data_IF_271777874721
#
_entry.id   IF_271777874721
#
_cell.length_a   1.000
_cell.length_b   1.000
_cell.length_c   1.000
_cell.angle_alpha   90.00
_cell.angle_beta   90.00
_cell.angle_gamma   90.00
#
_symmetry.space_group_name_H-M   'P 1'
#
loop_
_entity.id
_entity.type
_entity.pdbx_description
1 polymer ?
#
# COMPACT_ATOMS: atom_id res chain seq x y z
N UNK A 1 4.84 14.93 -28.85
CA UNK A 1 5.85 14.40 -27.40
C UNK A 1 6.96 15.31 -27.43
N UNK A 2 7.43 16.13 -27.02
CA UNK A 2 8.79 16.93 -26.62
C UNK A 2 9.95 15.95 -25.83
N UNK A 3 11.31 16.14 -26.49
CA UNK A 3 11.85 15.33 -25.93
C UNK A 3 12.04 14.86 -24.11
N UNK A 4 11.87 16.53 -23.27
CA UNK A 4 11.80 16.63 -22.31
C UNK A 4 10.23 15.85 -21.73
N UNK A 5 9.45 15.90 -22.12
CA UNK A 5 8.81 15.39 -21.97
C UNK A 5 8.92 13.57 -22.02
N UNK A 6 9.36 12.96 -22.86
CA UNK A 6 9.79 11.60 -23.27
C UNK A 6 10.36 11.09 -21.78
N UNK A 7 11.64 11.34 -21.37
CA UNK A 7 12.49 11.75 -20.46
C UNK A 7 11.63 11.87 -19.29
N UNK A 8 10.98 12.46 -18.70
CA UNK A 8 9.94 12.42 -18.21
C UNK A 8 9.21 11.73 -17.55
N UNK A 9 8.31 11.20 -18.57
CA UNK A 9 7.78 9.67 -18.64
C UNK A 9 8.43 8.36 -18.14
N UNK A 10 9.98 8.26 -18.44
CA UNK A 10 10.63 7.29 -18.29
C UNK A 10 10.53 7.33 -17.04
N UNK A 11 10.84 8.68 -16.55
CA UNK A 11 11.64 8.53 -15.21
C UNK A 11 10.05 8.12 -14.14
N UNK A 12 8.94 8.98 -14.90
CA UNK A 12 8.06 8.61 -13.95
C UNK A 12 7.39 6.91 -13.82
N UNK A 13 7.90 6.32 -15.50
CA UNK A 13 7.81 4.52 -15.34
C UNK A 13 8.85 4.09 -14.33
N UNK A 14 9.67 4.50 -14.34
CA UNK A 14 11.10 3.71 -13.51
C UNK A 14 10.40 3.80 -12.02
N UNK A 15 10.28 4.86 -11.46
CA UNK A 15 10.41 5.23 -10.09
C UNK A 15 8.65 4.29 -10.11
N UNK A 16 7.97 4.54 -10.18
CA UNK A 16 6.57 3.87 -10.07
C UNK A 16 6.70 2.27 -9.77
N UNK A 17 7.64 2.26 -11.48
CA UNK A 17 7.70 0.03 -11.09
C UNK A 17 8.93 0.17 -9.98
N UNK A 18 10.15 0.93 -9.73
CA UNK A 18 10.33 0.25 -8.58
C UNK A 18 10.02 0.82 -6.76
N UNK A 19 9.04 1.15 -6.90
CA UNK A 19 7.90 1.31 -6.08
C UNK A 19 7.15 0.17 -6.02
N UNK A 20 6.50 -0.47 -7.04
CA UNK A 20 5.63 -1.93 -7.17
C UNK A 20 6.59 -2.86 -6.19
N UNK A 21 7.62 -2.93 -7.13
CA UNK A 21 8.87 -3.92 -6.56
C UNK A 21 9.41 -4.16 -5.49
N UNK A 22 9.89 -2.76 -4.85
CA UNK A 22 9.33 -2.93 -3.51
C UNK A 22 8.40 -3.27 -2.63
N UNK A 23 7.04 -2.63 -2.85
CA UNK A 23 5.86 -3.56 -2.60
C UNK A 23 6.07 -4.67 -2.48
N UNK A 24 6.31 -5.58 -3.43
CA UNK A 24 6.16 -6.92 -3.85
C UNK A 24 7.46 -7.74 -2.71
N UNK A 25 8.74 -6.78 -2.37
CA UNK A 25 9.66 -7.26 -1.44
C UNK A 25 9.05 -7.42 0.02
N UNK A 26 8.55 -6.54 0.18
CA UNK A 26 7.82 -5.74 1.62
C UNK A 26 6.86 -7.15 1.76
N UNK A 27 5.91 -7.12 0.64
CA UNK A 27 4.99 -8.59 0.88
C UNK A 27 5.48 -10.02 0.99
N UNK A 28 6.75 -9.89 0.19
CA UNK A 28 7.23 -11.48 0.34
C UNK A 28 7.90 -11.83 1.97
N UNK A 29 8.72 -10.70 2.41
CA UNK A 29 9.11 -10.42 3.29
C UNK A 29 7.91 -10.71 4.57
N UNK A 30 6.41 -10.03 4.17
CA UNK A 30 5.76 -10.02 5.67
C UNK A 30 5.29 -11.70 5.51
N UNK A 31 4.75 -12.09 4.40
CA UNK A 31 4.85 -13.25 3.76
C UNK A 31 5.44 -14.62 4.90
N UNK A 32 7.02 -14.42 4.81
CA UNK A 32 7.53 -15.43 5.35
C UNK A 32 7.77 -15.06 7.09
N UNK A 33 7.76 -13.85 7.54
CA UNK A 33 7.57 -13.55 9.12
C UNK A 33 6.04 -13.82 9.22
N UNK A 34 5.12 -13.68 8.69
CA UNK A 34 3.70 -14.18 8.95
C UNK A 34 3.48 -15.92 9.42
N UNK A 35 4.69 -16.61 9.20
CA UNK A 35 4.92 -18.14 9.67
C UNK A 35 5.85 -18.20 11.16
N UNK A 36 5.84 -17.37 11.33
CA UNK A 36 7.45 -17.44 12.25
C UNK A 36 6.39 -16.06 13.61
N UNK A 37 5.52 -15.17 13.62
CA UNK A 37 5.47 -14.43 14.35
C UNK A 37 3.48 -14.03 13.99
N UNK A 38 3.03 -12.97 14.93
CA UNK A 38 1.67 -12.91 14.93
C UNK A 38 1.54 -11.85 13.73
N UNK A 39 0.68 -11.94 12.31
CA UNK A 39 0.32 -10.80 11.31
C UNK A 39 0.44 -9.54 11.68
N UNK A 40 -0.36 -9.42 13.10
CA UNK A 40 -0.08 -8.18 14.15
C UNK A 40 1.01 -7.45 13.87
N UNK A 41 1.80 -8.22 14.94
CA UNK A 41 3.46 -7.79 15.05
C UNK A 41 4.17 -7.59 13.58
N UNK A 42 4.00 -8.29 12.60
CA UNK A 42 4.48 -7.77 11.62
C UNK A 42 4.41 -6.22 10.54
N UNK A 43 2.25 -6.19 10.91
CA UNK A 43 2.00 -5.03 10.40
C UNK A 43 2.66 -3.77 11.45
N UNK A 44 2.63 -4.05 12.86
CA UNK A 44 3.25 -3.37 13.78
C UNK A 44 4.76 -3.10 13.05
N UNK A 45 5.68 -3.94 12.67
CA UNK A 45 6.88 -3.31 12.55
C UNK A 45 7.24 -2.47 11.23
N UNK A 46 6.25 -3.46 10.07
CA UNK A 46 6.19 -2.03 8.85
C UNK A 46 6.01 -0.60 9.47
N UNK A 47 4.83 -0.48 10.13
CA UNK A 47 4.61 1.17 10.34
C UNK A 47 5.57 1.47 11.24
N UNK A 48 5.87 1.14 12.53
CA UNK A 48 6.92 1.39 13.45
C UNK A 48 8.45 2.09 12.67
N UNK A 49 8.75 0.77 11.94
CA UNK A 49 10.29 0.88 11.17
C UNK A 49 10.01 2.04 10.50
N UNK A 50 9.16 2.35 9.49
CA UNK A 50 8.64 3.43 8.65
C UNK A 50 8.30 4.82 9.60
N UNK A 51 8.11 4.73 10.68
CA UNK A 51 7.91 5.88 11.47
C UNK A 51 9.57 6.37 11.73
N UNK A 52 10.24 5.28 12.39
CA UNK A 52 11.40 5.69 12.17
C UNK A 52 12.31 6.35 11.76
N UNK A 53 12.49 5.47 9.96
CA UNK A 53 12.67 6.15 8.77
C UNK A 53 12.34 7.33 8.32
N UNK A 54 11.05 7.63 8.76
CA UNK A 54 10.28 9.23 8.04
C UNK A 54 10.98 9.90 9.05
N UNK A 55 11.09 9.80 10.91
CA UNK A 55 11.89 10.50 11.57
C UNK A 55 13.53 10.90 11.47
N UNK A 56 13.96 9.78 10.85
CA UNK A 56 15.48 10.00 10.44
C UNK A 56 15.77 10.82 9.23
N UNK A 57 15.06 10.94 8.13
CA UNK A 57 14.79 11.72 7.17
C UNK A 57 14.52 12.90 7.00
N UNK A 58 13.67 13.37 7.97
CA UNK A 58 13.20 14.55 8.79
C UNK A 58 14.02 15.48 9.04
N UNK A 59 14.94 14.39 10.13
CA UNK A 59 15.94 15.30 11.45
C UNK A 59 17.44 15.80 10.19
N UNK A 60 17.39 15.06 9.03
CA UNK A 60 18.71 14.90 7.69
C UNK A 60 18.11 16.13 7.05
N UNK A 61 16.88 16.26 6.26
CA UNK A 61 16.29 16.75 5.15
C UNK A 61 15.62 18.34 5.22
N UNK A 62 14.91 18.35 6.85
CA UNK A 62 13.96 19.23 6.94
C UNK A 62 12.85 19.21 6.03
N UNK A 63 12.09 18.38 5.41
CA UNK A 63 11.08 18.72 4.30
C UNK A 63 9.93 19.22 5.50
N UNK A 64 9.55 19.94 4.33
CA UNK A 64 8.25 20.89 4.48
C UNK A 64 6.80 20.18 5.16
N UNK A 65 6.29 20.23 6.41
CA UNK A 65 5.71 19.33 7.13
C UNK A 65 4.42 20.33 7.12
N UNK A 66 2.90 20.23 6.81
CA UNK A 66 2.24 21.05 7.36
C UNK A 66 1.13 19.93 7.70
N UNK A 67 0.44 19.69 8.90
CA UNK A 67 -0.23 19.10 9.94
C UNK A 67 -1.73 19.45 9.77
N UNK A 68 -1.85 20.73 9.46
CA UNK A 68 -3.59 21.77 9.83
C UNK A 68 -3.97 21.14 8.84
N UNK A 69 -3.51 21.26 7.34
CA UNK A 69 -4.46 20.97 5.88
C UNK A 69 -4.61 19.57 5.43
N UNK A 70 -5.96 19.97 5.61
CA UNK A 70 -6.99 18.81 5.15
C UNK A 70 -6.77 17.67 6.07
N UNK A 71 -6.83 17.78 7.43
CA UNK A 71 -6.38 16.78 8.45
C UNK A 71 -6.97 15.74 8.66
N UNK A 72 -8.68 15.75 8.07
CA UNK A 72 -9.53 14.88 8.35
C UNK A 72 -9.16 13.79 7.39
N UNK A 73 -9.61 14.50 5.85
CA UNK A 73 -8.77 13.23 4.54
C UNK A 73 -7.46 12.64 5.28
N UNK A 74 -6.50 13.62 5.73
CA UNK A 74 -5.08 12.50 5.73
C UNK A 74 -5.46 11.08 7.14
N UNK A 75 -6.82 11.38 7.89
CA UNK A 75 -6.37 10.44 8.98
C UNK A 75 -7.08 9.18 8.28
N UNK A 76 -8.49 9.56 7.30
CA UNK A 76 -9.36 8.76 6.61
C UNK A 76 -8.26 7.82 5.85
N UNK A 77 -7.47 8.25 5.04
CA UNK A 77 -6.79 8.26 4.06
C UNK A 77 -5.66 7.11 4.56
N UNK A 78 -5.04 7.66 5.84
CA UNK A 78 -4.18 7.19 6.65
C UNK A 78 -4.68 5.56 7.46
N UNK A 79 -5.84 5.56 7.61
CA UNK A 79 -6.82 4.52 8.35
C UNK A 79 -7.01 3.71 6.84
N UNK A 80 -7.10 4.18 5.89
CA UNK A 80 -7.73 2.99 4.85
C UNK A 80 -6.48 2.36 4.30
N UNK A 81 -5.14 2.74 4.37
CA UNK A 81 -3.59 1.95 4.05
C UNK A 81 -3.31 1.18 5.12
N UNK A 82 -3.73 1.60 6.52
CA UNK A 82 -3.83 0.52 7.44
C UNK A 82 -4.73 -0.26 7.89
N UNK A 83 -5.66 -0.50 7.48
CA UNK A 83 -7.11 -1.27 6.72
C UNK A 83 -6.24 -2.27 6.06
N UNK A 84 -5.96 -1.44 4.55
CA UNK A 84 -5.52 -2.67 3.73
C UNK A 84 -4.08 -3.39 3.91
N UNK A 85 -3.11 -2.85 4.56
CA UNK A 85 -1.90 -3.42 4.89
C UNK A 85 -2.33 -4.22 5.90
N UNK A 86 -3.66 -4.27 6.94
CA UNK A 86 -3.47 -4.79 8.12
C UNK A 86 -4.43 -6.89 7.26
N UNK A 87 -5.38 -6.35 5.94
CA UNK A 87 -6.22 -7.36 5.43
C UNK A 87 -5.09 -8.15 4.45
N UNK A 88 -4.16 -7.36 3.59
CA UNK A 88 -2.84 -7.42 3.01
C UNK A 88 -2.15 -8.83 3.49
N UNK A 89 -1.85 -8.36 4.49
CA UNK A 89 -0.58 -9.38 5.34
C UNK A 89 -1.97 -10.79 5.84
N UNK A 90 -2.88 -10.33 6.31
CA UNK A 90 -3.90 -11.65 6.73
C UNK A 90 -4.11 -12.70 5.70
N UNK A 91 -3.78 -11.79 3.82
CA UNK A 91 -4.41 -12.42 2.88
C UNK A 91 -2.79 -13.53 2.67
N UNK A 92 -2.08 -12.77 2.50
CA UNK A 92 -0.30 -13.69 2.46
C UNK A 92 -0.44 -14.79 3.53
N UNK A 93 -1.04 -14.54 4.20
CA UNK A 93 -1.23 -16.40 5.47
C UNK A 93 -2.24 -17.45 4.92
N UNK A 94 -2.59 -16.77 4.08
CA UNK A 94 -4.18 -17.69 3.39
C UNK A 94 -4.09 -18.38 2.08
N UNK A 95 -3.38 -17.54 1.51
CA UNK A 95 -3.64 -17.21 -0.16
C UNK A 95 -2.37 -17.53 -0.54
N UNK A 96 -1.90 -18.19 -2.09
CA UNK A 96 -1.12 -17.59 -2.62
C UNK A 96 -0.74 -16.53 -3.15
N UNK A 97 1.14 -15.51 -2.64
CA UNK A 97 0.88 -14.29 -3.56
C UNK A 97 0.57 -14.02 -4.75
N UNK A 98 0.59 -14.92 -5.88
CA UNK A 98 -0.12 -14.51 -7.18
C UNK A 98 -1.71 -14.41 -6.95
N UNK A 99 -2.41 -15.54 -6.93
CA UNK A 99 -3.63 -15.18 -6.14
C UNK A 99 -4.26 -13.74 -5.67
N UNK A 100 -3.78 -13.02 -4.77
CA UNK A 100 -3.62 -12.04 -3.87
C UNK A 100 -3.21 -11.23 -4.81
N UNK A 101 -2.50 -11.16 -5.81
CA UNK A 101 -2.13 -9.80 -6.49
C UNK A 101 -3.19 -9.96 -7.56
N UNK A 102 -3.42 -10.81 -8.54
CA UNK A 102 -4.80 -11.02 -8.92
C UNK A 102 -6.15 -9.85 -8.95
N UNK A 103 -6.08 -10.37 -7.63
CA UNK A 103 -7.94 -9.62 -7.37
C UNK A 103 -7.14 -7.81 -6.82
N UNK A 104 -5.88 -8.10 -6.17
CA UNK A 104 -4.95 -6.41 -6.00
C UNK A 104 -4.55 -6.01 -7.25
N UNK A 105 -4.88 -6.23 -8.44
CA UNK A 105 -5.06 -5.61 -9.93
C UNK A 105 -6.12 -4.93 -10.26
N UNK A 106 -7.76 -5.16 -9.67
CA UNK A 106 -8.44 -4.96 -9.62
C UNK A 106 -7.91 -3.53 -9.21
N UNK A 107 -7.62 -3.14 -8.60
CA UNK A 107 -7.26 -1.84 -7.64
C UNK A 107 -7.53 -0.62 -8.70
N UNK A 108 -6.82 -0.42 -9.63
CA UNK A 108 -6.76 0.76 -10.62
C UNK A 108 -8.08 0.67 -11.93
N UNK A 109 -8.92 -0.36 -11.45
CA UNK A 109 -10.34 0.05 -12.14
C UNK A 109 -11.27 0.67 -11.54
N UNK A 110 -11.07 0.31 -9.68
CA UNK A 110 -11.71 0.56 -8.87
C UNK A 110 -11.72 2.21 -8.97
N UNK A 111 -10.28 2.68 -8.92
CA UNK A 111 -9.75 3.73 -8.87
C UNK A 111 -10.20 4.94 -9.96
N UNK A 112 -10.01 4.41 -11.45
CA UNK A 112 -10.73 4.93 -11.92
C UNK A 112 -12.20 5.41 -12.47
N UNK A 113 -12.65 4.32 -12.00
CA UNK A 113 -14.63 4.28 -11.67
C UNK A 113 -14.69 5.56 -10.86
N UNK A 114 -14.13 5.35 -9.55
CA UNK A 114 -14.29 6.34 -8.41
C UNK A 114 -13.82 7.69 -8.89
N UNK A 115 -12.85 8.08 -10.01
CA UNK A 115 -12.29 9.19 -10.61
C UNK A 115 -13.34 9.48 -11.17
N UNK A 116 -13.99 9.12 -12.26
CA UNK A 116 -15.10 8.93 -13.07
C UNK A 116 -16.07 9.35 -12.41
N UNK A 117 -16.75 9.19 -11.37
CA UNK A 117 -18.17 9.26 -11.03
C UNK A 117 -17.80 10.44 -10.06
N UNK A 118 -16.99 10.45 -9.06
CA UNK A 118 -16.79 11.65 -7.94
C UNK A 118 -16.35 12.99 -8.87
N UNK A 119 -15.19 12.64 -9.58
CA UNK A 119 -14.06 13.76 -9.76
C UNK A 119 -14.65 14.21 -11.34
N UNK A 120 -15.79 13.83 -12.14
CA UNK A 120 -16.18 13.80 -13.36
C UNK A 120 -14.79 13.70 -14.93
N UNK A 121 -13.79 12.80 -14.32
CA UNK A 121 -12.85 12.59 -14.96
C UNK A 121 -13.06 11.82 -16.14
N UNK A 122 -12.76 12.26 -17.65
CA UNK A 122 -13.27 11.78 -18.75
C UNK A 122 -12.41 10.52 -18.89
N UNK A 123 -13.39 9.27 -18.77
CA UNK A 123 -12.68 8.12 -19.01
C UNK A 123 -12.65 7.65 -20.99
N UNK A 124 -11.33 8.22 -21.61
CA UNK A 124 -11.71 7.41 -22.81
C UNK A 124 -12.27 6.26 -22.66
N UNK A 125 -12.95 6.24 -23.76
CA UNK A 125 -13.30 4.52 -24.36
C UNK A 125 -12.29 3.40 -24.73
N UNK A 126 -11.03 3.93 -25.43
CA UNK A 126 -9.86 3.38 -25.51
C UNK A 126 -9.34 2.98 -23.80
N UNK A 127 -9.23 3.85 -23.14
CA UNK A 127 -8.69 3.68 -22.20
C UNK A 127 -9.40 2.74 -21.08
N UNK A 128 -10.60 2.42 -20.98
CA UNK A 128 -11.10 1.40 -20.67
C UNK A 128 -10.86 -0.17 -21.35
N UNK A 129 -11.25 0.02 -22.74
CA UNK A 129 -10.72 -1.29 -23.15
C UNK A 129 -9.31 -1.55 -22.80
N UNK A 130 -7.75 -0.90 -22.90
CA UNK A 130 -6.89 -1.09 -22.61
C UNK A 130 -6.45 -1.57 -21.03
N UNK A 131 -7.51 -1.13 -20.25
CA UNK A 131 -7.75 -1.61 -18.82
C UNK A 131 -8.44 -2.59 -18.59
N UNK A 132 -9.52 -2.91 -19.30
CA UNK A 132 -9.99 -4.10 -19.12
C UNK A 132 -9.67 -5.43 -19.76
N UNK A 133 -8.36 -5.33 -21.03
CA UNK A 133 -7.50 -6.13 -21.68
C UNK A 133 -6.17 -6.62 -20.51
N UNK A 134 -6.03 -5.53 -20.00
CA UNK A 134 -4.71 -5.42 -19.05
C UNK A 134 -5.18 -6.65 -17.91
N UNK A 135 -5.94 -6.02 -17.55
CA UNK A 135 -7.29 -7.18 -16.26
C UNK A 135 -6.83 -8.29 -16.80
N UNK A 136 -7.46 -8.93 -17.89
CA UNK A 136 -8.20 -9.64 -18.37
C UNK A 136 -6.73 -10.97 -18.53
N UNK A 137 -5.79 -10.01 -19.21
CA UNK A 137 -4.71 -10.58 -19.52
C UNK A 137 -4.18 -11.01 -18.33
N UNK A 138 -3.76 -10.14 -16.80
CA UNK A 138 -3.02 -11.24 -15.58
C UNK A 138 -4.20 -12.03 -15.06
N UNK A 139 -5.37 -12.04 -15.31
CA UNK A 139 -5.95 -13.02 -14.95
C UNK A 139 -5.67 -14.64 -15.04
N UNK A 140 -5.88 -13.88 -16.87
CA UNK A 140 -5.21 -15.32 -18.03
C UNK A 140 -4.49 -16.00 -17.39
N UNK A 141 -3.38 -15.09 -16.78
CA UNK A 141 -1.39 -15.45 -17.60
C UNK A 141 -1.16 -15.95 -15.86
N UNK A 142 -2.23 -15.56 -14.63
CA UNK A 142 -1.74 -16.18 -13.81
C UNK A 142 -2.55 -17.19 -13.06
N UNK A 143 -3.66 -18.10 -13.91
CA UNK A 143 -4.70 -18.95 -13.68
C UNK A 143 -4.92 -19.01 -12.18
N UNK A 144 -5.95 -18.07 -11.46
CA UNK A 144 -5.99 -18.12 -9.88
C UNK A 144 -6.46 -19.65 -9.53
N UNK A 145 -6.05 -19.88 -8.85
CA UNK A 145 -6.62 -21.02 -7.99
C UNK A 145 -7.55 -21.24 -6.92
N UNK A 146 -7.82 -19.70 -6.97
CA UNK A 146 -8.48 -19.53 -5.61
C UNK A 146 -10.12 -19.95 -5.37
N UNK A 147 -10.13 -20.63 -4.38
CA UNK A 147 -11.09 -21.06 -4.10
C UNK A 147 -12.79 -20.06 -3.54
N UNK A 148 -13.35 -20.02 -4.30
CA UNK A 148 -14.32 -18.97 -5.25
C UNK A 148 -15.47 -18.69 -3.81
N UNK A 149 -15.37 -19.50 -3.01
CA UNK A 149 -16.75 -19.76 -2.19
C UNK A 149 -16.41 -19.77 -0.77
N UNK A 150 -15.30 -19.14 -0.65
CA UNK A 150 -14.89 -19.26 1.07
C UNK A 150 -15.03 -17.68 1.60
N UNK A 151 -15.64 -17.66 2.54
CA UNK A 151 -15.36 -16.79 3.91
C UNK A 151 -13.92 -15.90 4.11
N UNK A 152 -13.13 -16.62 3.58
CA UNK A 152 -12.03 -15.98 3.78
C UNK A 152 -11.33 -15.11 2.65
N UNK A 153 -12.45 -15.12 1.87
CA UNK A 153 -11.78 -14.10 0.30
C UNK A 153 -12.40 -12.71 0.71
N UNK A 154 -13.16 -12.32 1.82
CA UNK A 154 -12.75 -11.06 2.39
C UNK A 154 -11.42 -10.19 2.48
N UNK A 155 -10.31 -11.70 2.96
CA UNK A 155 -9.11 -10.82 3.36
C UNK A 155 -8.71 -10.51 1.97
N UNK A 156 -8.30 -11.02 1.08
CA UNK A 156 -7.58 -10.21 -0.99
C UNK A 156 -8.84 -9.42 -0.61
N UNK A 157 -9.69 -9.02 -0.71
CA UNK A 157 -11.30 -8.16 -1.55
C UNK A 157 -10.80 -6.83 -0.59
N UNK A 158 -10.76 -6.55 0.16
CA UNK A 158 -10.27 -5.29 0.99
C UNK A 158 -9.08 -4.80 0.85
N UNK A 159 -8.18 -5.02 0.39
CA UNK A 159 -7.17 -4.16 -0.04
C UNK A 159 -7.08 -3.64 -0.81
N UNK A 160 -7.64 -4.03 -2.31
CA UNK A 160 -7.93 -3.37 -3.27
C UNK A 160 -9.13 -1.84 -3.42
N UNK A 161 -9.96 -2.38 -2.59
CA UNK A 161 -10.75 -1.65 -1.70
C UNK A 161 -10.41 -0.21 -1.48
N UNK A 162 -9.57 -0.71 -0.57
CA UNK A 162 -8.31 0.29 0.30
C UNK A 162 -7.78 1.21 -0.07
N UNK A 163 -7.28 0.48 -1.11
CA UNK A 163 -6.03 0.97 -1.76
C UNK A 163 -6.80 2.01 -2.68
N UNK A 164 -7.42 1.68 -3.11
CA UNK A 164 -8.76 2.25 -4.31
C UNK A 164 -9.09 3.59 -4.16
N UNK A 165 -9.68 3.59 -2.57
CA UNK A 165 -9.59 4.81 -1.69
C UNK A 165 -8.98 5.78 -1.51
N UNK A 166 -8.11 5.64 -0.47
CA UNK A 166 -6.46 5.90 -0.38
C UNK A 166 -6.38 6.94 -1.51
N UNK A 167 -5.76 6.26 -3.08
CA UNK A 167 -5.38 6.85 -3.67
C UNK A 167 -6.14 7.51 -4.48
N UNK A 168 -7.34 7.86 -4.57
CA UNK A 168 -8.91 8.42 -4.63
C UNK A 168 -8.68 9.79 -3.66
N UNK A 169 -8.51 9.50 -2.27
CA UNK A 169 -8.75 10.54 -1.41
C UNK A 169 -6.48 11.39 -1.67
N UNK A 170 -6.18 10.66 -2.08
CA UNK A 170 -4.57 11.28 -2.59
C UNK A 170 -4.72 12.08 -3.30
N UNK A 171 -5.30 11.78 -4.74
CA UNK A 171 -6.04 12.49 -5.57
C UNK A 171 -6.41 13.68 -5.22
N UNK A 172 -7.82 13.34 -4.62
CA UNK A 172 -8.65 15.07 -4.15
C UNK A 172 -7.87 15.71 -3.22
N UNK A 173 -6.71 15.88 -2.75
CA UNK A 173 -5.73 16.71 -1.88
C UNK A 173 -4.37 16.64 -2.35
N UNK A 174 -4.15 16.02 -3.34
CA UNK A 174 -2.66 16.37 -4.23
C UNK A 174 -2.19 17.65 -4.46
N UNK A 175 -2.89 18.80 -4.90
CA UNK A 175 -2.29 20.37 -5.14
C UNK A 175 -2.13 20.79 -4.01
N UNK A 176 -2.85 20.88 -3.25
CA UNK A 176 -2.72 21.15 -1.65
C UNK A 176 -2.03 20.87 -0.72
N UNK A 177 -1.69 19.74 -1.23
CA UNK A 177 -0.79 19.14 0.16
C UNK A 177 0.62 18.70 0.05
N UNK A 178 1.52 19.33 0.95
CA UNK A 178 3.04 18.60 1.27
C UNK A 178 3.37 16.71 1.32
N UNK A 179 3.82 16.46 0.11
CA UNK A 179 3.87 14.81 0.24
C UNK A 179 4.19 14.33 0.88
N UNK A 180 5.28 14.75 2.11
CA UNK A 180 5.95 14.31 2.92
C UNK A 180 4.93 14.16 4.25
N UNK A 181 3.96 15.05 4.06
CA UNK A 181 2.96 15.14 5.44
C UNK A 181 2.15 14.31 5.28
N UNK A 182 1.34 13.61 4.23
CA UNK A 182 0.68 12.51 3.86
C UNK A 182 1.64 11.54 4.27
N UNK A 183 2.79 10.87 3.87
CA UNK A 183 3.42 10.30 4.23
C UNK A 183 3.85 10.13 5.69
N UNK A 184 3.93 10.94 6.58
CA UNK A 184 3.36 11.31 8.13
C UNK A 184 2.31 10.81 8.47
N UNK A 185 1.13 11.47 8.36
CA UNK A 185 0.41 10.66 8.85
C UNK A 185 -0.11 8.87 8.49
N UNK A 186 0.04 8.73 7.69
CA UNK A 186 0.04 7.11 7.70
C UNK A 186 0.81 6.76 8.22
N UNK A 187 2.46 7.03 8.54
CA UNK A 187 3.15 6.13 9.57
C UNK A 187 2.99 6.35 10.80
N UNK A 188 2.38 7.56 10.89
CA UNK A 188 1.85 7.77 12.98
C UNK A 188 0.63 7.34 12.82
N UNK A 189 -0.23 7.18 12.23
CA UNK A 189 -1.56 6.63 12.54
C UNK A 189 -1.26 4.72 12.86
N UNK A 190 -0.24 4.25 11.37
CA UNK A 190 -0.22 2.91 11.89
C UNK A 190 0.91 2.66 13.04
N UNK A 191 2.06 3.11 13.40
CA UNK A 191 2.25 3.21 14.48
C UNK A 191 1.91 3.21 15.77
N UNK A 192 1.05 4.35 15.63
CA UNK A 192 0.38 4.18 17.07
C UNK A 192 -0.70 3.01 17.54
N UNK A 193 -1.47 2.85 16.14
CA UNK A 193 -2.54 1.64 17.04
C UNK A 193 -1.86 0.66 16.67
N UNK A 194 -0.94 -0.20 16.56
CA UNK A 194 -0.18 -1.05 16.39
C UNK A 194 0.58 -0.88 17.53
N UNK A 195 1.41 0.40 17.76
CA UNK A 195 1.56 -0.16 18.88
C UNK A 195 1.47 -0.18 20.34
N UNK A 196 0.14 0.77 20.19
CA UNK A 196 -0.89 -0.10 21.35
C UNK A 196 -1.67 -1.52 21.63
N UNK A 197 -1.63 -1.75 20.21
CA UNK A 197 -2.46 -3.33 20.57
C UNK A 197 -0.84 -4.24 20.68
N UNK A 198 -0.17 -4.45 20.43
CA UNK A 198 1.14 -5.22 20.51
C UNK A 198 1.76 -4.81 22.09
N UNK A 199 1.40 -3.69 23.14
CA UNK A 199 1.91 -3.90 24.01
C UNK A 199 1.12 -4.81 24.89
N UNK A 200 0.10 -4.87 24.69
CA UNK A 200 -0.97 -6.38 25.32
C UNK A 200 -0.92 -7.50 24.57
N UNK A 201 -0.21 -7.76 23.34
CA UNK A 201 -0.03 -9.31 22.75
C UNK A 201 1.58 -9.87 21.99
N UNK A 202 2.13 -8.89 22.80
CA UNK A 202 3.78 -9.03 22.58
C UNK A 202 4.06 -10.41 22.27
N UNK A 203 4.44 -11.12 21.18
CA UNK A 203 5.28 -12.22 20.90
C UNK A 203 6.94 -12.49 21.04
N UNK A 204 7.47 -12.93 21.92
CA UNK A 204 8.88 -12.60 21.69
C UNK A 204 9.65 -13.39 20.43
N UNK A 205 10.57 -12.48 20.28
CA UNK A 205 11.10 -12.55 19.11
C UNK A 205 12.53 -13.29 18.95
N UNK A 206 12.37 -14.51 18.41
CA UNK A 206 13.15 -15.61 19.18
C UNK A 206 14.90 -15.45 18.44
N UNK A 207 15.01 -14.47 16.99
CA UNK A 207 15.78 -14.64 16.25
C UNK A 207 16.26 -13.49 15.61
N UNK A 208 17.14 -12.82 15.87
CA UNK A 208 17.63 -11.41 15.29
C UNK A 208 17.31 -11.32 13.60
N UNK A 209 17.65 -12.61 12.76
CA UNK A 209 17.00 -12.00 11.50
C UNK A 209 15.79 -11.28 11.08
N UNK A 210 15.00 -12.02 11.88
CA UNK A 210 13.26 -11.27 12.30
C UNK A 210 13.47 -9.91 12.28
N UNK A 211 14.17 -9.59 13.02
CA UNK A 211 14.28 -8.00 13.37
C UNK A 211 14.67 -7.25 11.90
N UNK A 212 15.83 -8.17 11.09
CA UNK A 212 16.23 -7.15 9.66
C UNK A 212 14.59 -7.26 9.26
N UNK A 213 14.18 -8.72 8.83
CA UNK A 213 13.08 -8.96 8.20
C UNK A 213 12.02 -7.41 8.36
N UNK A 214 11.76 -7.14 9.48
CA UNK A 214 10.80 -6.26 10.47
C UNK A 214 11.08 -4.30 9.99
N UNK A 215 12.62 -4.44 9.78
CA UNK A 215 13.40 -3.24 9.43
C UNK A 215 13.43 -2.88 7.95
N UNK A 216 13.39 -3.93 7.21
CA UNK A 216 13.20 -3.73 5.88
C UNK A 216 12.30 -3.54 5.20
N UNK A 217 10.86 -4.08 5.59
CA UNK A 217 9.78 -3.98 5.64
C UNK A 217 9.08 -2.44 5.98
N UNK A 218 9.73 -1.76 6.97
CA UNK A 218 9.34 -0.42 6.83
C UNK A 218 9.98 0.36 5.81
N UNK A 219 11.52 0.13 5.53
CA UNK A 219 12.12 1.01 4.79
C UNK A 219 11.70 0.67 2.87
N UNK A 220 10.80 -0.44 3.31
CA UNK A 220 9.97 -0.43 1.72
C UNK A 220 9.05 -0.10 1.66
N UNK A 221 8.33 0.27 2.78
CA UNK A 221 7.07 0.86 2.97
C UNK A 221 7.29 2.43 2.70
N UNK A 222 8.14 2.95 3.18
CA UNK A 222 8.83 4.29 3.10
C UNK A 222 9.61 4.91 1.88
N UNK A 223 9.91 4.60 0.88
CA UNK A 223 10.33 4.49 0.08
C UNK A 223 8.96 4.32 -1.05
#
# INVERSE_FOLDING_TARGET
MSKNQKATLIKVIFLSASGFFLFVCMDSTAKYLGNVMPVTQAVWGRFFFHFIALCIYFLLFKPKLNLTRNFKIQIVRSLLMVTATFFMFNSLQRFDLVDIYVVFFSAPLIVSLLSAYFLKDILSPKGIILMLLSFGSIVYALGPSMKILSPELIFPIIPPLCWALYQFFTKLISGNNEPFSAVFYTAVTGALIFTIYISFNWTPIENNIYWIGLVAMGIFGFI
#
